data_IF_639364719106
#
_entry.id   IF_639364719106
#
_cell.length_a   1.000
_cell.length_b   1.000
_cell.length_c   1.000
_cell.angle_alpha   90.00
_cell.angle_beta   90.00
_cell.angle_gamma   90.00
#
_symmetry.space_group_name_H-M   'P 1'
#
loop_
_entity.id
_entity.type
_entity.pdbx_description
1 polymer ?
#
# COMPACT_ATOMS: atom_id res chain seq x y z
N UNK A 1 18.52 28.41 -6.21
CA UNK A 1 18.40 28.51 -7.32
C UNK A 1 17.21 27.62 -6.62
N UNK A 2 15.67 28.26 -6.14
CA UNK A 2 14.77 27.37 -5.75
C UNK A 2 13.63 27.75 -5.83
N UNK A 3 12.62 27.11 -6.96
CA UNK A 3 11.89 27.29 -7.40
C UNK A 3 10.91 26.87 -7.77
N UNK A 4 10.38 25.37 -7.58
CA UNK A 4 9.68 24.66 -7.89
C UNK A 4 9.53 23.88 -7.41
N UNK A 5 8.95 23.94 -6.02
CA UNK A 5 8.43 22.67 -5.00
C UNK A 5 6.77 23.19 -4.43
N UNK A 6 6.20 24.18 -5.14
CA UNK A 6 5.07 25.15 -5.52
C UNK A 6 4.16 23.93 -6.34
N UNK A 7 4.85 24.09 -7.48
CA UNK A 7 4.09 23.67 -9.07
C UNK A 7 3.14 22.49 -8.22
N UNK A 8 4.30 21.16 -8.12
CA UNK A 8 3.73 20.14 -8.27
C UNK A 8 2.94 19.64 -6.99
N UNK A 9 2.45 20.15 -5.98
CA UNK A 9 1.35 19.80 -4.79
C UNK A 9 -0.20 21.05 -5.44
N UNK A 10 0.29 21.77 -6.03
CA UNK A 10 -0.98 22.57 -6.58
C UNK A 10 -1.23 21.95 -7.70
N UNK A 11 -0.64 21.44 -8.79
CA UNK A 11 -0.84 20.49 -10.05
C UNK A 11 -1.69 19.02 -9.81
N UNK A 12 -1.09 18.36 -8.21
CA UNK A 12 -2.04 17.16 -7.64
C UNK A 12 -3.27 17.37 -7.85
N UNK A 13 -3.26 18.28 -6.28
CA UNK A 13 -4.71 18.55 -6.02
C UNK A 13 -5.71 19.49 -6.96
N UNK A 14 -5.12 19.79 -8.48
CA UNK A 14 -5.75 19.93 -9.27
C UNK A 14 -6.47 18.96 -9.72
N UNK A 15 -5.27 18.25 -10.63
CA UNK A 15 -5.82 16.71 -11.16
C UNK A 15 -6.65 15.79 -10.07
N UNK A 16 -6.80 16.07 -8.46
CA UNK A 16 -7.63 15.43 -7.81
C UNK A 16 -8.74 15.19 -7.99
N UNK A 17 -8.74 17.15 -7.88
CA UNK A 17 -10.35 17.86 -7.75
C UNK A 17 -11.02 17.81 -9.83
N UNK A 18 -10.17 17.89 -10.42
CA UNK A 18 -10.82 17.58 -11.96
C UNK A 18 -11.32 15.67 -11.78
N UNK A 19 -10.82 15.14 -11.58
CA UNK A 19 -10.84 13.42 -11.52
C UNK A 19 -12.52 13.27 -10.84
N UNK A 20 -12.12 13.83 -8.98
CA UNK A 20 -13.75 14.40 -8.64
C UNK A 20 -14.88 14.58 -9.15
N UNK A 21 -15.04 16.23 -9.65
CA UNK A 21 -15.52 16.31 -10.68
C UNK A 21 -16.48 15.43 -11.92
N UNK A 22 -15.83 15.07 -12.64
CA UNK A 22 -15.35 13.88 -13.50
C UNK A 22 -16.56 12.94 -12.99
N UNK A 23 -15.93 12.19 -12.36
CA UNK A 23 -17.11 11.46 -11.70
C UNK A 23 -17.92 11.63 -11.43
N UNK A 24 -18.46 12.98 -10.12
CA UNK A 24 -19.42 13.53 -10.02
C UNK A 24 -20.24 14.01 -11.51
N UNK A 25 -20.09 14.67 -12.05
CA UNK A 25 -21.03 14.97 -13.88
C UNK A 25 -21.41 13.57 -14.29
N UNK A 26 -20.58 12.50 -14.00
CA UNK A 26 -20.87 11.52 -14.72
C UNK A 26 -21.66 10.80 -13.69
N UNK A 27 -21.90 10.58 -12.58
CA UNK A 27 -22.65 10.40 -11.57
C UNK A 27 -24.02 10.71 -11.95
N UNK A 28 -24.27 11.94 -11.91
CA UNK A 28 -25.64 13.03 -12.42
C UNK A 28 -25.98 12.32 -13.29
N UNK A 29 -25.03 12.41 -14.48
CA UNK A 29 -25.73 12.28 -16.02
C UNK A 29 -26.14 10.75 -15.75
N UNK A 30 -25.74 9.58 -15.34
CA UNK A 30 -25.95 8.59 -15.44
C UNK A 30 -27.79 8.62 -14.22
N UNK A 31 -27.28 9.37 -13.31
CA UNK A 31 -28.60 9.10 -12.83
C UNK A 31 -30.30 10.19 -13.50
N UNK A 32 -29.37 11.20 -14.12
CA UNK A 32 -30.51 11.58 -14.97
C UNK A 32 -31.28 10.54 -16.00
N UNK A 33 -30.02 9.91 -16.93
CA UNK A 33 -30.48 8.40 -17.37
C UNK A 33 -31.46 7.66 -17.19
N UNK A 34 -31.06 7.17 -16.35
CA UNK A 34 -31.91 6.72 -15.23
C UNK A 34 -33.32 7.11 -15.11
N UNK A 35 -33.24 8.19 -14.22
CA UNK A 35 -34.69 9.22 -13.99
C UNK A 35 -35.32 8.74 -15.20
N UNK A 36 -34.90 9.31 -16.38
CA UNK A 36 -35.61 9.39 -17.57
C UNK A 36 -36.13 8.44 -18.17
N UNK A 37 -35.66 7.39 -18.24
CA UNK A 37 -35.89 5.72 -18.70
C UNK A 37 -36.99 5.64 -18.21
N UNK A 38 -36.58 5.74 -16.27
CA UNK A 38 -38.05 5.51 -15.35
C UNK A 38 -38.96 6.26 -15.56
N UNK A 39 -39.01 7.52 -15.45
CA UNK A 39 -40.19 8.43 -16.04
C UNK A 39 -41.01 8.09 -17.25
N UNK A 40 -39.76 7.64 -18.68
CA UNK A 40 -40.79 6.98 -19.66
C UNK A 40 -41.43 5.75 -19.45
N UNK A 41 -40.96 4.81 -18.78
CA UNK A 41 -41.73 3.64 -18.63
C UNK A 41 -43.09 4.04 -17.89
N UNK A 42 -42.66 4.74 -16.58
CA UNK A 42 -44.41 4.77 -16.24
C UNK A 42 -44.79 5.67 -16.72
N UNK A 43 -44.81 6.13 -17.99
CA UNK A 43 -45.52 6.88 -18.94
C UNK A 43 -45.50 8.59 -18.58
N UNK A 44 -44.87 9.04 -17.61
CA UNK A 44 -44.37 10.75 -17.18
C UNK A 44 -43.66 11.47 -18.47
N UNK A 45 -42.69 10.75 -18.82
CA UNK A 45 -41.82 11.44 -20.09
C UNK A 45 -42.19 10.85 -21.50
N UNK A 46 -41.90 11.42 -22.48
CA UNK A 46 -41.96 10.84 -23.48
C UNK A 46 -40.64 10.16 -24.08
N UNK A 47 -40.71 9.12 -24.69
CA UNK A 47 -39.50 8.27 -25.00
C UNK A 47 -38.71 8.76 -25.74
N UNK A 48 -37.54 8.76 -26.18
CA UNK A 48 -36.46 9.19 -27.78
C UNK A 48 -36.68 8.78 -28.86
N UNK A 49 -37.52 9.99 -29.92
CA UNK A 49 -37.99 9.56 -30.93
C UNK A 49 -37.22 10.33 -31.50
N UNK A 50 -36.43 9.47 -32.48
CA UNK A 50 -35.04 9.56 -33.88
C UNK A 50 -36.10 8.85 -34.74
N UNK A 51 -35.56 9.56 -35.70
CA UNK A 51 -35.67 8.52 -36.99
C UNK A 51 -34.13 8.55 -37.65
N UNK A 52 -33.76 7.28 -37.72
CA UNK A 52 -32.88 6.45 -38.39
C UNK A 52 -33.25 5.68 -39.43
N UNK A 53 -31.85 5.90 -40.54
CA UNK A 53 -32.46 4.90 -41.76
C UNK A 53 -31.29 4.89 -42.01
N UNK A 54 -30.57 2.80 -42.01
CA UNK A 54 -29.65 2.49 -42.62
C UNK A 54 -29.63 1.94 -44.17
N UNK A 55 -29.57 2.59 -44.88
CA UNK A 55 -29.59 2.82 -46.37
C UNK A 55 -30.89 3.09 -46.55
N UNK A 56 -31.70 1.53 -47.61
CA UNK A 56 -32.60 2.50 -47.57
C UNK A 56 -33.75 1.74 -46.36
N UNK A 57 -33.84 1.19 -45.23
CA UNK A 57 -34.25 0.56 -44.28
C UNK A 57 -34.35 1.59 -43.63
N UNK A 58 -35.51 1.67 -43.12
CA UNK A 58 -36.32 2.63 -41.67
C UNK A 58 -35.85 2.01 -40.49
N UNK A 59 -35.37 2.27 -39.59
CA UNK A 59 -34.77 1.55 -38.31
C UNK A 59 -35.76 1.90 -37.09
N UNK A 60 -37.11 1.01 -37.17
CA UNK A 60 -38.18 1.37 -36.01
C UNK A 60 -37.72 1.17 -34.44
N UNK A 61 -38.03 2.24 -33.82
CA UNK A 61 -37.84 2.58 -32.23
C UNK A 61 -36.22 3.03 -31.97
N UNK A 62 -35.66 3.58 -32.99
CA UNK A 62 -33.99 3.49 -32.50
C UNK A 62 -33.42 4.53 -31.64
N UNK A 63 -34.34 5.77 -31.26
CA UNK A 63 -34.49 6.52 -30.02
C UNK A 63 -34.58 5.29 -29.11
N UNK A 64 -35.40 4.60 -29.17
CA UNK A 64 -34.78 3.81 -27.66
C UNK A 64 -33.82 2.88 -27.87
N UNK A 65 -33.45 2.43 -28.32
CA UNK A 65 -31.73 1.64 -28.78
C UNK A 65 -31.15 2.40 -27.81
N UNK A 66 -30.96 4.21 -28.61
CA UNK A 66 -29.79 4.83 -28.57
C UNK A 66 -30.20 5.34 -26.80
N UNK A 67 -31.43 5.57 -26.46
CA UNK A 67 -31.31 5.80 -25.34
C UNK A 67 -30.85 4.91 -23.98
N UNK A 68 -31.38 3.82 -24.50
CA UNK A 68 -30.53 2.63 -23.84
C UNK A 68 -29.37 2.55 -23.53
N UNK A 69 -28.65 2.77 -24.91
CA UNK A 69 -27.18 2.59 -25.05
C UNK A 69 -26.44 3.21 -24.23
N UNK A 70 -26.71 5.02 -24.31
CA UNK A 70 -26.19 5.97 -23.33
C UNK A 70 -26.23 5.51 -22.49
N UNK A 71 -27.29 5.13 -21.54
CA UNK A 71 -27.68 5.08 -20.49
C UNK A 71 -26.73 4.01 -19.91
N UNK A 72 -26.66 2.33 -20.57
CA UNK A 72 -25.76 1.78 -20.47
C UNK A 72 -23.97 1.76 -20.60
N UNK A 73 -24.11 2.92 -21.53
CA UNK A 73 -22.51 3.49 -21.45
C UNK A 73 -22.62 4.31 -19.89
N UNK A 74 -23.21 5.26 -19.83
CA UNK A 74 -23.18 5.99 -18.61
C UNK A 74 -22.77 5.15 -17.22
N UNK A 75 -23.75 3.91 -17.03
CA UNK A 75 -23.17 2.85 -16.23
C UNK A 75 -21.74 2.41 -15.87
N UNK A 76 -21.93 1.66 -17.61
CA UNK A 76 -20.30 1.23 -17.31
C UNK A 76 -19.28 2.50 -17.02
N UNK A 77 -19.03 3.70 -17.54
CA UNK A 77 -18.57 4.45 -16.86
C UNK A 77 -18.47 5.00 -15.70
N UNK A 78 -19.97 5.14 -14.73
CA UNK A 78 -19.52 4.98 -13.49
C UNK A 78 -18.91 3.80 -12.30
N UNK A 79 -19.09 2.92 -13.51
CA UNK A 79 -18.05 1.73 -12.46
C UNK A 79 -17.03 1.50 -12.81
N UNK A 80 -16.39 1.82 -14.05
CA UNK A 80 -15.06 2.02 -14.30
C UNK A 80 -14.11 3.14 -13.77
N UNK A 81 -14.52 4.63 -13.92
CA UNK A 81 -14.07 5.70 -13.43
C UNK A 81 -13.50 5.44 -11.86
N UNK A 82 -14.33 5.35 -11.04
CA UNK A 82 -13.79 4.87 -9.81
C UNK A 82 -12.92 3.71 -9.63
N UNK A 83 -12.83 3.12 -10.39
CA UNK A 83 -12.00 1.88 -10.28
C UNK A 83 -10.64 2.58 -10.71
N UNK A 84 -10.66 2.90 -11.71
CA UNK A 84 -9.08 3.30 -12.52
C UNK A 84 -8.74 4.61 -11.95
N UNK A 85 -9.26 5.44 -11.08
CA UNK A 85 -9.05 6.34 -10.53
C UNK A 85 -8.23 6.12 -9.26
N UNK A 86 -8.58 4.88 -8.65
CA UNK A 86 -8.03 4.33 -7.53
C UNK A 86 -6.59 3.39 -7.88
N UNK A 87 -6.51 3.06 -8.95
CA UNK A 87 -5.44 2.36 -9.63
C UNK A 87 -4.30 3.38 -9.79
N UNK A 88 -4.81 4.68 -10.38
CA UNK A 88 -3.75 5.49 -10.40
C UNK A 88 -3.36 6.44 -9.86
N UNK A 89 -3.79 6.13 -8.74
CA UNK A 89 -3.22 6.73 -7.42
C UNK A 89 -2.44 5.93 -6.53
N UNK A 90 -2.73 4.34 -6.67
CA UNK A 90 -2.09 3.91 -6.19
C UNK A 90 -0.38 3.86 -6.59
N UNK A 91 -0.36 3.69 -8.11
CA UNK A 91 0.94 3.75 -8.77
C UNK A 91 1.23 4.78 -9.05
N UNK A 92 0.36 6.06 -8.55
CA UNK A 92 1.56 7.94 -8.12
C UNK A 92 2.16 7.64 -6.89
N UNK A 93 1.65 6.86 -5.63
CA UNK A 93 1.76 6.47 -4.53
C UNK A 93 3.17 5.62 -4.57
N UNK A 94 3.21 4.66 -5.24
CA UNK A 94 4.05 3.66 -5.55
C UNK A 94 5.91 4.53 -6.06
N UNK A 95 5.04 4.80 -7.18
CA UNK A 95 6.67 5.96 -7.52
C UNK A 95 7.05 7.20 -7.22
N UNK A 96 6.42 7.44 -6.11
CA UNK A 96 6.83 8.74 -5.05
C UNK A 96 7.35 8.57 -3.84
N UNK A 97 8.34 6.66 -3.84
CA UNK A 97 8.39 6.48 -2.59
C UNK A 97 10.29 7.39 -2.69
N UNK A 98 10.38 7.95 -3.50
CA UNK A 98 11.53 8.96 -2.89
C UNK A 98 11.68 9.74 -2.01
N UNK A 99 11.94 9.40 -0.76
CA UNK A 99 12.68 10.17 0.09
C UNK A 99 13.31 11.44 -0.19
N UNK A 100 12.53 12.71 -0.08
CA UNK A 100 12.84 13.71 -0.81
C UNK A 100 13.68 14.73 0.49
N UNK A 101 15.05 15.10 0.06
CA UNK A 101 15.61 15.71 0.79
C UNK A 101 14.88 16.78 1.30
N UNK A 102 14.11 17.72 1.00
CA UNK A 102 12.86 18.31 1.73
C UNK A 102 12.15 17.87 3.04
N UNK A 103 11.75 16.54 2.68
CA UNK A 103 11.07 15.69 3.63
C UNK A 103 11.76 15.53 4.93
N UNK A 104 13.18 14.85 4.96
CA UNK A 104 14.07 14.89 5.68
C UNK A 104 14.31 16.18 6.32
N UNK A 105 14.70 17.57 5.39
CA UNK A 105 14.67 18.56 6.35
C UNK A 105 13.76 19.18 7.07
N UNK A 106 12.31 19.14 6.85
CA UNK A 106 11.09 19.09 7.28
C UNK A 106 10.78 18.53 8.47
N UNK A 107 11.04 17.06 8.64
CA UNK A 107 11.00 16.37 9.68
C UNK A 107 12.29 16.72 10.90
N UNK A 108 13.23 17.04 10.10
CA UNK A 108 14.53 17.40 11.07
C UNK A 108 13.80 19.01 11.51
N UNK A 109 13.50 19.47 10.92
CA UNK A 109 13.02 21.01 11.83
C UNK A 109 12.07 20.68 12.58
N UNK A 110 11.26 19.82 12.50
CA UNK A 110 10.25 19.39 13.50
C UNK A 110 10.49 18.91 14.67
N UNK A 111 11.52 17.98 14.54
CA UNK A 111 12.32 17.43 15.84
C UNK A 111 12.92 18.40 16.46
N UNK A 112 13.29 18.96 15.97
CA UNK A 112 14.43 20.54 16.51
C UNK A 112 13.64 21.41 17.02
N UNK A 113 12.61 22.08 16.80
CA UNK A 113 11.58 23.14 17.09
C UNK A 113 10.84 22.41 18.47
N UNK A 114 10.50 21.17 18.83
CA UNK A 114 10.73 20.52 19.75
C UNK A 114 11.65 20.47 20.94
N UNK A 115 12.67 20.36 20.23
CA UNK A 115 14.10 20.28 21.15
C UNK A 115 14.30 21.69 21.90
N UNK A 116 14.20 22.76 21.13
CA UNK A 116 14.67 24.19 20.77
C UNK A 116 13.62 24.55 21.84
N UNK A 117 12.59 24.14 22.24
CA UNK A 117 11.53 24.72 23.14
C UNK A 117 11.67 24.61 24.47
N UNK A 118 12.26 22.95 24.78
CA UNK A 118 13.23 22.77 26.15
C UNK A 118 14.48 23.64 26.26
N UNK A 119 14.83 23.97 25.49
CA UNK A 119 16.16 24.80 25.49
C UNK A 119 15.75 25.96 26.16
N UNK A 120 15.28 26.77 25.81
CA UNK A 120 15.13 28.19 26.40
C UNK A 120 14.23 27.77 28.00
N UNK A 121 13.83 27.12 28.63
CA UNK A 121 13.31 26.65 30.02
C UNK A 121 15.04 26.97 30.85
N UNK A 122 16.01 26.71 30.19
CA UNK A 122 17.11 27.10 30.85
C UNK A 122 17.41 28.32 30.78
N UNK A 123 17.35 29.50 30.51
CA UNK A 123 17.46 31.02 30.60
C UNK A 123 16.26 31.11 32.26
N UNK A 124 15.77 30.78 32.78
CA UNK A 124 15.31 30.75 34.06
C UNK A 124 16.44 30.03 34.92
N UNK A 125 17.12 29.31 35.08
CA UNK A 125 18.00 28.52 35.98
C UNK A 125 19.20 29.23 35.90
N UNK A 126 19.70 29.82 34.76
CA UNK A 126 20.62 30.94 34.29
C UNK A 126 20.56 31.97 35.83
N UNK A 127 19.54 32.77 35.33
CA UNK A 127 19.30 33.91 36.58
C UNK A 127 19.13 33.17 38.17
N UNK A 128 18.53 32.14 38.54
CA UNK A 128 18.71 31.65 40.16
C UNK A 128 20.06 31.39 39.96
N UNK A 129 20.87 30.78 39.08
CA UNK A 129 22.24 30.36 39.48
C UNK A 129 23.34 31.96 39.34
N UNK A 130 22.96 32.70 39.24
CA UNK A 130 23.10 33.77 39.18
C UNK A 130 22.84 34.56 40.62
N UNK A 131 22.03 34.88 40.82
CA UNK A 131 21.65 34.59 42.07
C UNK A 131 22.20 34.40 43.53
N UNK A 132 22.23 33.11 43.13
CA UNK A 132 22.84 32.13 44.26
C UNK A 132 24.59 32.34 44.12
N UNK A 133 25.00 32.96 43.57
CA UNK A 133 26.23 33.16 42.83
C UNK A 133 26.79 34.29 43.36
N UNK A 134 25.74 35.34 43.62
CA UNK A 134 26.15 36.62 44.23
C UNK A 134 25.72 36.88 45.92
N UNK A 135 24.59 35.88 45.96
CA UNK A 135 24.12 35.55 47.45
C UNK A 135 25.67 35.01 48.23
N UNK A 136 26.39 34.05 47.35
CA UNK A 136 28.00 33.31 47.87
C UNK A 136 28.75 34.01 47.92
N UNK A 137 29.41 35.38 46.85
CA UNK A 137 30.19 36.16 46.83
C UNK A 137 29.95 37.46 47.79
N UNK A 138 28.60 37.95 48.52
CA UNK A 138 28.58 38.87 49.50
C UNK A 138 28.61 37.93 50.64
N UNK A 139 28.83 36.40 51.02
CA UNK A 139 29.03 36.22 52.56
C UNK A 139 30.03 36.33 52.70
N UNK A 140 30.40 36.75 54.33
CA UNK A 140 31.34 36.73 54.99
C UNK A 140 32.31 36.16 55.06
N UNK A 141 32.46 34.77 54.70
CA UNK A 141 33.33 33.85 55.69
C UNK A 141 33.98 33.11 53.85
N UNK A 142 32.99 33.49 52.77
CA UNK A 142 33.67 32.96 51.57
C UNK A 142 34.57 33.73 51.12
N UNK A 143 35.03 34.79 51.38
CA UNK A 143 35.72 35.85 50.51
C UNK A 143 36.79 35.46 49.72
N UNK A 144 38.00 34.38 50.67
CA UNK A 144 39.02 33.95 49.99
C UNK A 144 39.20 32.55 49.33
N UNK A 145 38.13 32.13 48.74
CA UNK A 145 38.08 30.72 47.64
C UNK A 145 38.13 31.67 46.47
N UNK A 146 39.52 31.40 45.83
CA UNK A 146 39.97 31.72 44.55
C UNK A 146 38.60 31.13 43.59
N UNK A 147 38.31 32.22 42.93
CA UNK A 147 37.15 31.93 41.85
C UNK A 147 37.37 30.74 40.78
N UNK A 148 38.89 30.47 40.83
CA UNK A 148 38.80 29.07 39.76
C UNK A 148 38.67 28.22 40.12
N UNK A 149 38.55 27.79 41.65
CA UNK A 149 38.87 26.48 42.69
C UNK A 149 36.85 26.26 42.43
N UNK A 150 36.26 27.98 42.13
CA UNK A 150 34.46 27.59 42.45
C UNK A 150 34.36 27.11 40.61
N UNK A 151 35.12 27.58 39.80
CA UNK A 151 34.43 27.60 38.12
C UNK A 151 35.01 25.99 38.39
N UNK A 152 36.38 25.20 38.32
CA UNK A 152 36.98 23.84 38.09
C UNK A 152 35.43 23.25 39.01
N UNK A 153 35.08 23.18 39.92
CA UNK A 153 34.00 22.61 41.06
C UNK A 153 32.73 22.18 40.21
N UNK A 154 32.23 24.09 39.29
CA UNK A 154 31.16 23.97 38.75
C UNK A 154 30.83 23.41 37.54
N UNK A 155 32.60 23.55 37.01
CA UNK A 155 32.46 22.93 35.56
C UNK A 155 32.40 21.05 35.60
N UNK A 156 33.40 20.70 36.49
CA UNK A 156 33.13 19.04 37.20
C UNK A 156 31.53 18.68 37.23
N UNK A 157 31.08 19.82 38.02
CA UNK A 157 29.61 18.75 38.90
C UNK A 157 28.76 18.96 37.47
N UNK A 158 28.59 19.64 36.39
CA UNK A 158 28.53 19.78 35.36
C UNK A 158 28.61 18.52 34.75
N UNK A 159 29.83 18.50 34.17
CA UNK A 159 29.97 17.51 33.35
C UNK A 159 30.03 16.01 34.39
N UNK A 160 30.19 15.87 35.57
CA UNK A 160 29.70 14.56 35.91
C UNK A 160 28.12 14.49 36.22
N UNK A 161 27.26 15.30 36.21
CA UNK A 161 25.66 15.44 35.95
C UNK A 161 25.11 15.26 34.61
N UNK A 162 26.21 15.62 33.19
CA UNK A 162 26.01 14.84 31.96
C UNK A 162 26.02 13.78 31.90
N UNK A 163 27.45 13.12 32.42
CA UNK A 163 27.54 11.76 32.64
C UNK A 163 26.16 10.96 33.18
N UNK A 164 26.18 11.50 34.41
CA UNK A 164 24.91 10.75 35.09
C UNK A 164 23.68 10.38 34.43
N UNK A 165 23.20 12.03 33.74
CA UNK A 165 21.85 11.89 32.91
C UNK A 165 22.32 11.13 31.85
N UNK A 166 23.18 10.89 31.32
CA UNK A 166 23.29 9.96 29.73
C UNK A 166 23.66 8.61 30.43
N UNK A 167 24.40 8.14 30.87
CA UNK A 167 24.28 6.96 32.30
C UNK A 167 23.77 6.30 33.41
N UNK A 168 22.59 7.51 33.21
CA UNK A 168 21.55 6.91 34.35
C UNK A 168 21.02 5.74 34.39
N UNK A 169 21.25 5.16 35.28
CA UNK A 169 21.27 3.37 35.30
C UNK A 169 19.62 3.09 34.98
N UNK A 170 18.25 4.07 35.10
CA UNK A 170 17.47 3.42 34.39
C UNK A 170 18.27 3.31 32.65
N UNK A 171 18.33 4.73 31.97
CA UNK A 171 18.82 4.31 30.72
C UNK A 171 19.64 3.37 30.14
N UNK A 172 20.35 2.90 31.17
CA UNK A 172 21.49 1.92 30.72
C UNK A 172 20.36 0.29 31.00
N UNK A 173 19.68 0.30 32.31
CA UNK A 173 18.47 -1.30 32.04
C UNK A 173 17.78 -1.28 30.97
N UNK A 174 16.99 0.37 30.69
CA UNK A 174 15.97 0.27 29.32
C UNK A 174 16.91 -0.45 28.25
N UNK A 175 18.33 0.09 27.68
CA UNK A 175 18.77 -0.70 26.89
C UNK A 175 19.24 -1.72 26.92
N UNK A 176 19.73 -2.47 28.22
CA UNK A 176 19.84 -3.83 28.20
C UNK A 176 18.70 -4.68 27.97
N UNK A 177 17.20 -4.15 28.45
CA UNK A 177 16.05 -4.79 28.38
C UNK A 177 15.72 -4.71 26.43
N UNK A 178 15.94 -3.58 25.88
CA UNK A 178 15.51 -3.81 24.72
C UNK A 178 16.57 -4.41 23.39
N UNK A 179 17.68 -4.84 24.14
CA UNK A 179 18.80 -5.39 23.19
C UNK A 179 18.58 -6.78 23.96
N UNK A 180 17.75 -7.37 25.17
CA UNK A 180 17.47 -8.67 25.27
C UNK A 180 16.48 -9.07 24.65
N UNK A 181 15.55 -8.08 24.16
CA UNK A 181 14.04 -8.40 23.79
C UNK A 181 14.71 -8.58 22.07
N UNK A 182 15.43 -7.64 21.36
CA UNK A 182 15.85 -7.83 20.29
C UNK A 182 16.70 -8.86 20.02
N UNK A 183 16.98 -9.70 21.06
CA UNK A 183 18.12 -10.54 21.14
C UNK A 183 17.29 -12.13 20.17
N UNK A 184 15.89 -11.80 21.65
CA UNK A 184 14.88 -12.80 21.53
C UNK A 184 14.07 -12.67 20.06
N UNK A 185 13.79 -11.85 19.79
CA UNK A 185 12.99 -11.35 18.66
C UNK A 185 13.80 -12.35 17.15
N UNK A 186 15.44 -12.24 17.27
CA UNK A 186 16.14 -12.61 16.64
C UNK A 186 16.70 -13.88 16.32
N UNK A 187 16.16 -14.48 17.61
CA UNK A 187 16.58 -16.01 17.85
C UNK A 187 15.22 -16.49 17.41
N UNK A 188 13.54 -16.15 17.59
CA UNK A 188 12.40 -16.58 17.31
C UNK A 188 12.58 -16.64 15.56
N UNK A 189 12.87 -15.14 14.51
CA UNK A 189 13.15 -15.17 13.18
C UNK A 189 14.15 -16.30 12.66
N UNK A 190 15.44 -16.89 14.11
CA UNK A 190 15.94 -17.55 13.42
C UNK A 190 15.18 -19.38 13.17
N UNK A 191 14.79 -19.28 14.23
CA UNK A 191 13.54 -20.82 14.37
C UNK A 191 12.49 -20.74 12.95
N UNK A 192 11.92 -19.27 13.05
CA UNK A 192 11.13 -19.57 12.07
C UNK A 192 11.66 -19.79 10.44
N UNK A 193 12.71 -19.59 10.57
CA UNK A 193 13.29 -19.36 8.81
C UNK A 193 13.78 -20.79 8.90
N UNK A 194 14.62 -21.33 10.36
CA UNK A 194 15.03 -22.99 9.97
C UNK A 194 13.67 -24.14 9.56
N UNK A 195 12.40 -23.71 10.33
CA UNK A 195 11.33 -24.15 10.12
C UNK A 195 10.58 -24.25 8.44
N UNK A 196 10.43 -22.63 8.21
CA UNK A 196 10.45 -22.65 6.93
C UNK A 196 11.26 -23.77 5.93
N UNK A 197 12.84 -23.43 6.23
CA UNK A 197 13.38 -24.21 4.79
C UNK A 197 12.85 -25.93 5.40
N UNK A 198 12.99 -26.33 6.34
CA UNK A 198 12.83 -27.66 6.23
C UNK A 198 11.29 -27.96 5.17
N UNK A 199 10.24 -27.01 5.57
CA UNK A 199 8.95 -27.54 4.88
C UNK A 199 9.46 -27.07 3.26
N UNK A 200 10.16 -26.22 2.96
CA UNK A 200 10.53 -26.11 1.42
C UNK A 200 11.10 -27.45 1.36
N UNK A 201 12.28 -27.85 1.87
CA UNK A 201 13.19 -29.38 1.53
C UNK A 201 11.68 -30.36 1.43
N UNK A 202 11.03 -30.58 2.00
CA UNK A 202 9.98 -32.06 2.29
C UNK A 202 9.16 -31.45 1.04
N UNK A 203 8.65 -30.63 0.80
CA UNK A 203 7.88 -30.00 -0.62
C UNK A 203 8.31 -30.34 -1.71
N UNK A 204 9.91 -30.03 -2.16
CA UNK A 204 10.82 -30.40 -3.12
C UNK A 204 11.00 -31.95 -3.15
N UNK A 205 10.97 -32.83 -2.14
CA UNK A 205 10.78 -34.30 -2.27
C UNK A 205 9.40 -34.76 -2.42
N UNK A 206 8.71 -34.15 -1.82
CA UNK A 206 7.25 -34.53 -2.05
C UNK A 206 6.80 -34.43 -4.00
N UNK A 207 7.57 -33.24 -4.31
CA UNK A 207 7.56 -32.84 -5.61
C UNK A 207 7.99 -34.51 -6.96
N UNK A 208 9.23 -34.50 -6.35
CA UNK A 208 9.80 -35.76 -6.73
C UNK A 208 9.14 -36.48 -6.68
N UNK A 209 8.63 -37.04 -5.51
CA UNK A 209 7.95 -38.30 -5.35
C UNK A 209 6.73 -38.22 -6.56
N UNK A 210 5.99 -37.42 -6.37
CA UNK A 210 4.43 -37.40 -7.36
C UNK A 210 5.23 -37.38 -8.77
N UNK A 211 6.04 -36.92 -9.25
CA UNK A 211 6.29 -37.07 -10.78
C UNK A 211 6.80 -38.46 -10.91
N UNK A 212 7.42 -39.17 -9.89
CA UNK A 212 7.74 -40.77 -10.16
C UNK A 212 6.79 -41.38 -10.63
N UNK A 213 5.17 -41.31 -9.21
CA UNK A 213 4.62 -41.67 -9.65
C UNK A 213 3.77 -41.34 -10.40
N UNK A 214 3.42 -40.26 -11.14
CA UNK A 214 2.86 -40.00 -12.46
C UNK A 214 3.66 -40.75 -13.69
N UNK A 215 4.82 -40.80 -13.94
CA UNK A 215 5.32 -41.84 -14.63
C UNK A 215 5.38 -42.97 -14.58
N UNK A 216 4.74 -43.59 -13.47
CA UNK A 216 4.53 -45.18 -13.33
C UNK A 216 2.84 -44.93 -13.65
N UNK A 217 2.64 -44.41 -13.58
CA UNK A 217 0.80 -44.27 -13.71
C UNK A 217 1.00 -44.49 -15.22
N UNK A 218 1.56 -43.61 -15.74
CA UNK A 218 1.19 -43.31 -17.29
C UNK A 218 1.57 -44.71 -18.13
N UNK A 219 3.19 -45.25 -17.48
CA UNK A 219 3.37 -46.16 -18.36
C UNK A 219 2.65 -47.60 -17.98
N UNK A 220 1.87 -47.39 -16.48
CA UNK A 220 0.59 -48.81 -16.46
C UNK A 220 -0.39 -48.60 -17.25
N UNK A 221 -0.84 -47.62 -17.61
CA UNK A 221 -1.96 -47.22 -18.32
C UNK A 221 -1.49 -47.19 -19.76
N UNK A 222 0.25 -47.21 -20.42
CA UNK A 222 0.34 -47.17 -21.62
C UNK A 222 0.39 -48.58 -21.84
N UNK A 223 0.93 -49.04 -21.47
CA UNK A 223 0.87 -51.18 -21.04
C UNK A 223 -1.12 -51.36 -21.12
N UNK A 224 -1.20 -50.88 -20.16
CA UNK A 224 -3.10 -51.14 -19.93
C UNK A 224 -4.21 -50.90 -21.55
N UNK A 225 -4.30 -49.83 -22.07
CA UNK A 225 -3.89 -49.57 -23.49
C UNK A 225 -3.51 -50.30 -24.49
N UNK A 226 -2.30 -50.51 -24.99
CA UNK A 226 -1.72 -51.70 -25.78
C UNK A 226 -2.31 -53.19 -25.16
N UNK A 227 -2.29 -53.38 -23.99
CA UNK A 227 -2.95 -54.90 -23.88
C UNK A 227 -4.73 -55.25 -24.32
N UNK A 228 -5.38 -53.88 -24.03
CA UNK A 228 -6.77 -54.13 -24.34
C UNK A 228 -6.65 -53.60 -26.04
N UNK A 229 -5.78 -52.80 -26.58
CA UNK A 229 -5.75 -52.91 -28.17
C UNK A 229 -4.99 -54.45 -28.29
N UNK A 230 -4.80 -55.35 -27.84
CA UNK A 230 -4.60 -56.68 -28.75
C UNK A 230 -5.70 -57.33 -28.24
N UNK A 231 -6.36 -57.22 -27.47
CA UNK A 231 -7.59 -58.27 -27.03
C UNK A 231 -8.80 -57.59 -28.12
N UNK A 232 -8.96 -56.22 -28.16
CA UNK A 232 -10.38 -56.43 -28.82
C UNK A 232 -10.44 -56.33 -29.69
N UNK A 233 -9.75 -56.70 -31.29
CA UNK A 233 -10.14 -57.08 -32.12
C UNK A 233 -10.80 -58.46 -32.15
N UNK A 234 -9.94 -59.78 -31.28
CA UNK A 234 -10.33 -60.63 -31.02
C UNK A 234 -11.99 -60.74 -30.57
N UNK A 235 -12.29 -59.82 -30.14
CA UNK A 235 -13.81 -59.61 -29.24
C UNK A 235 -14.71 -58.97 -30.95
N UNK A 236 -14.23 -58.53 -31.76
CA UNK A 236 -14.62 -57.74 -32.95
C UNK A 236 -14.83 -56.54 -32.55
N UNK A 237 -14.32 -55.92 -31.46
CA UNK A 237 -14.48 -53.95 -31.35
C UNK A 237 -12.92 -53.90 -31.85
N UNK A 238 -12.80 -52.90 -33.00
CA UNK A 238 -11.55 -52.11 -33.58
C UNK A 238 -11.39 -50.66 -32.36
N UNK A 239 -10.64 -50.44 -31.61
CA UNK A 239 -10.61 -48.62 -31.68
C UNK A 239 -9.69 -47.99 -32.81
N UNK A 240 -11.33 -46.88 -32.74
CA UNK A 240 -10.77 -45.66 -33.66
C UNK A 240 -9.74 -45.20 -32.89
N UNK A 241 -8.25 -44.56 -34.10
CA UNK A 241 -7.56 -44.13 -33.42
C UNK A 241 -8.25 -42.62 -33.23
N UNK A 242 -8.10 -42.40 -32.27
CA UNK A 242 -8.91 -40.74 -32.12
C UNK A 242 -8.18 -39.90 -32.11
N UNK A 243 -7.97 -39.22 -33.51
CA UNK A 243 -7.63 -37.65 -33.47
C UNK A 243 -8.79 -37.00 -34.35
N UNK A 244 -9.98 -36.50 -33.86
CA UNK A 244 -10.84 -36.03 -34.51
C UNK A 244 -11.01 -34.61 -33.40
N UNK A 245 -10.93 -33.70 -33.66
CA UNK A 245 -10.77 -32.41 -32.84
C UNK A 245 -12.46 -31.78 -32.76
N UNK A 246 -13.03 -32.32 -31.55
CA UNK A 246 -14.25 -32.35 -30.99
C UNK A 246 -14.23 -30.89 -31.30
N UNK A 247 -15.22 -30.41 -32.74
CA UNK A 247 -15.78 -28.92 -32.66
C UNK A 247 -17.34 -29.10 -32.92
N UNK A 248 -18.27 -28.87 -31.50
CA UNK A 248 -19.86 -29.17 -31.58
C UNK A 248 -19.94 -27.77 -32.50
N UNK A 249 -21.00 -27.78 -33.04
CA UNK A 249 -21.40 -26.51 -33.40
C UNK A 249 -22.76 -26.37 -32.54
N UNK A 250 -22.96 -25.33 -32.13
CA UNK A 250 -23.50 -24.86 -30.58
C UNK A 250 -24.96 -24.46 -31.83
N UNK A 251 -26.65 -24.87 -31.87
CA UNK A 251 -27.11 -24.66 -31.97
C UNK A 251 -28.24 -23.04 -31.77
N UNK A 252 -28.29 -22.77 -32.91
CA UNK A 252 -29.14 -21.01 -32.73
C UNK A 252 -30.40 -21.85 -32.41
N UNK A 253 -31.23 -21.38 -31.11
CA UNK A 253 -32.43 -20.65 -30.89
C UNK A 253 -32.59 -20.06 -29.58
#
# INVERSE_FOLDING_TARGET
>A
MANDLGGTAAVSRIYALTGQALNALVLLCALAALCWIGAALLGLAPWLEIDARLGDLPVPNFGIWLQGGVAALALILLLYLPSASRVSRLEGSHRNFKISMTDVAQAYRAAHDSDRSASFALSGEFDAMRERMEYLRRHPELGDLEPELLELAAQMSLQSRDLSRIYSDQKVSRARTFLKQRQQETDRLAEQIALARRTCDELREWITDVEVEERKVSAELKLLERDLRDILPALGYELEDGTQPNVVPMPKK
#
